data_IF_128945779156
#
_entry.id   IF_128945779156
#
_cell.length_a   1.000
_cell.length_b   1.000
_cell.length_c   1.000
_cell.angle_alpha   90.00
_cell.angle_beta   90.00
_cell.angle_gamma   90.00
#
_symmetry.space_group_name_H-M   'P 1'
#
loop_
_entity.id
_entity.type
_entity.pdbx_description
1 polymer ?
#
# COMPACT_ATOMS: atom_id res chain seq x y z
N UNK A 1 -9.99 -22.10 2.32
CA UNK A 1 -9.49 -21.82 1.03
C UNK A 1 -8.63 -20.36 1.80
N UNK A 2 -7.55 -20.05 1.51
CA UNK A 2 -6.13 -19.34 1.36
C UNK A 2 -6.14 -18.28 0.50
N UNK A 3 -5.89 -16.92 1.02
CA UNK A 3 -5.39 -15.87 -0.36
C UNK A 3 -4.43 -15.30 0.51
N UNK A 4 -3.23 -15.20 -0.70
CA UNK A 4 -2.30 -14.45 -0.62
C UNK A 4 -2.01 -12.82 -0.88
N UNK A 5 -1.25 -12.70 -0.42
CA UNK A 5 -1.21 -11.38 -0.08
C UNK A 5 0.31 -10.56 0.01
N UNK A 6 0.80 -10.44 -1.59
CA UNK A 6 2.12 -9.56 -1.95
C UNK A 6 2.66 -8.76 -0.53
N UNK A 7 3.43 -8.78 0.27
CA UNK A 7 4.09 -7.77 0.79
C UNK A 7 4.81 -6.71 0.12
N UNK A 8 3.97 -6.42 -0.97
CA UNK A 8 4.66 -5.22 -1.47
C UNK A 8 4.21 -4.09 -2.15
N UNK A 9 4.65 -3.06 -2.79
CA UNK A 9 3.55 -2.37 -3.64
C UNK A 9 2.00 -1.93 -2.17
N UNK A 10 0.81 -2.11 -3.39
CA UNK A 10 -0.13 -1.92 -2.31
C UNK A 10 -0.30 -2.19 -0.57
N UNK A 11 0.38 -3.27 -0.55
CA UNK A 11 0.16 -3.93 0.45
C UNK A 11 0.86 -2.32 1.80
N UNK A 12 2.28 -1.75 1.85
CA UNK A 12 2.32 -1.02 2.22
C UNK A 12 2.06 0.59 2.16
N UNK A 13 0.48 0.70 1.29
CA UNK A 13 0.05 1.40 1.36
C UNK A 13 -1.42 1.90 2.12
N UNK A 14 -1.28 0.50 2.58
CA UNK A 14 -3.03 -0.11 3.52
C UNK A 14 -2.21 -1.03 4.38
N UNK A 15 -1.34 -1.29 5.29
CA UNK A 15 -0.91 -1.61 5.69
C UNK A 15 -1.71 -2.87 7.14
N UNK A 16 -1.87 -4.19 7.41
CA UNK A 16 -2.97 -5.14 8.13
C UNK A 16 -4.58 -4.83 7.50
N UNK A 17 -4.86 -3.74 6.58
CA UNK A 17 -6.29 -3.26 6.12
C UNK A 17 -6.67 -4.85 5.46
N UNK A 18 -5.85 -5.65 4.15
CA UNK A 18 -6.43 -6.34 3.33
C UNK A 18 -6.36 -7.87 4.06
N UNK A 19 -5.35 -7.85 5.09
CA UNK A 19 -5.43 -9.27 5.49
C UNK A 19 -6.57 -9.23 6.90
N UNK A 20 -6.58 -7.89 7.40
CA UNK A 20 -7.66 -8.02 8.25
C UNK A 20 -9.55 -8.12 7.54
N UNK A 21 -9.53 -7.27 6.39
CA UNK A 21 -10.30 -7.52 5.38
C UNK A 21 -10.84 -9.20 4.97
N UNK A 22 -9.74 -10.15 4.77
CA UNK A 22 -9.88 -11.35 4.50
C UNK A 22 -10.23 -12.85 5.14
N UNK A 23 -9.79 -12.18 6.42
CA UNK A 23 -9.79 -13.13 7.56
C UNK A 23 -11.02 -12.78 8.45
N UNK A 24 -11.34 -11.47 8.09
CA UNK A 24 -13.00 -11.21 9.00
C UNK A 24 -14.15 -11.90 7.76
N UNK A 25 -14.24 -12.30 6.54
CA UNK A 25 -14.56 -12.65 5.71
C UNK A 25 -14.52 -14.44 5.86
N UNK A 26 -13.38 -14.91 6.59
CA UNK A 26 -13.55 -15.80 7.39
C UNK A 26 -12.47 -17.04 6.26
N UNK A 27 -11.26 -15.96 6.07
CA UNK A 27 -10.54 -16.53 5.03
C UNK A 27 -8.88 -16.63 5.59
N UNK A 28 -8.28 -18.13 5.44
CA UNK A 28 -6.64 -17.52 5.99
C UNK A 28 -5.86 -16.40 4.83
N UNK A 29 -5.02 -16.45 5.37
CA UNK A 29 -4.57 -15.30 4.75
C UNK A 29 -2.91 -15.52 4.92
N UNK A 30 -2.03 -15.77 3.60
CA UNK A 30 -0.84 -16.06 3.44
C UNK A 30 -0.34 -14.59 3.44
N UNK A 31 0.43 -13.76 3.57
CA UNK A 31 1.59 -13.07 3.51
C UNK A 31 2.89 -12.94 2.77
N UNK A 32 3.12 -13.22 1.65
CA UNK A 32 4.66 -13.67 1.45
C UNK A 32 5.62 -12.80 2.43
N UNK A 33 6.78 -13.59 2.40
CA UNK A 33 7.66 -12.82 3.65
C UNK A 33 8.95 -11.43 3.38
N UNK A 34 8.98 -11.26 4.48
CA UNK A 34 9.87 -10.05 3.80
C UNK A 34 10.84 -9.90 2.72
N UNK A 35 10.58 -8.67 2.20
CA UNK A 35 11.67 -9.07 1.12
C UNK A 35 13.49 -9.24 1.38
N UNK A 36 13.46 -9.96 0.59
CA UNK A 36 14.94 -10.74 0.49
C UNK A 36 15.55 -11.06 -0.72
N UNK A 37 16.85 -11.17 -0.80
CA UNK A 37 17.58 -11.31 -2.39
C UNK A 37 16.77 -12.54 -2.57
N UNK A 38 16.48 -13.64 -2.30
CA UNK A 38 15.93 -14.61 -2.97
C UNK A 38 14.48 -13.44 -3.87
N UNK A 39 13.66 -13.49 -2.97
CA UNK A 39 12.44 -12.52 -3.88
C UNK A 39 12.65 -11.80 -4.77
N UNK A 40 13.74 -10.90 -4.86
CA UNK A 40 14.28 -9.95 -5.59
C UNK A 40 14.82 -10.27 -7.03
N UNK A 41 15.23 -11.59 -7.01
CA UNK A 41 15.98 -12.11 -7.69
C UNK A 41 15.31 -12.55 -8.40
N UNK A 42 14.07 -14.19 -8.28
CA UNK A 42 12.87 -14.36 -8.71
C UNK A 42 12.32 -13.12 -9.22
N UNK A 43 11.86 -12.07 -8.85
CA UNK A 43 11.39 -10.63 -9.51
C UNK A 43 12.10 -10.52 -10.86
N UNK A 44 13.15 -10.16 -10.61
CA UNK A 44 14.44 -9.06 -11.72
C UNK A 44 14.76 -10.25 -12.69
N UNK A 45 14.62 -11.90 -12.78
CA UNK A 45 14.69 -13.02 -13.56
C UNK A 45 13.64 -12.69 -14.77
N UNK A 46 11.71 -12.12 -14.32
CA UNK A 46 11.40 -12.49 -14.91
C UNK A 46 10.70 -10.78 -15.58
N UNK A 47 11.50 -9.81 -14.52
CA UNK A 47 10.84 -8.44 -15.29
C UNK A 47 11.58 -8.03 -16.53
N UNK A 48 11.06 -6.72 -17.06
CA UNK A 48 11.63 -6.34 -18.24
C UNK A 48 12.47 -4.70 -17.84
N UNK A 49 13.71 -4.53 -18.17
CA UNK A 49 14.70 -3.85 -18.01
C UNK A 49 14.43 -2.86 -17.37
N UNK A 50 13.74 -2.10 -17.94
CA UNK A 50 12.79 -0.41 -17.89
C UNK A 50 11.70 -0.89 -16.28
N UNK A 51 11.23 -1.80 -16.23
CA UNK A 51 10.33 -1.49 -14.76
C UNK A 51 11.35 -1.30 -13.81
N UNK A 52 10.14 -0.53 -12.97
CA UNK A 52 10.99 0.25 -11.52
C UNK A 52 11.18 -0.80 -10.67
N UNK A 53 12.62 -0.89 -9.51
CA UNK A 53 12.80 -2.01 -8.99
C UNK A 53 11.72 -2.42 -7.59
N UNK A 54 10.68 -1.51 -7.34
CA UNK A 54 9.55 -1.81 -6.95
C UNK A 54 7.97 -2.82 -7.10
N UNK A 55 8.18 -2.90 -8.79
CA UNK A 55 7.61 -3.56 -9.29
C UNK A 55 8.31 -5.23 -9.09
N UNK A 56 9.68 -5.31 -10.13
CA UNK A 56 11.21 -5.96 -9.94
C UNK A 56 10.01 -7.31 -8.50
N UNK A 57 10.32 -6.45 -7.21
CA UNK A 57 10.13 -6.92 -6.17
C UNK A 57 8.92 -7.58 -6.34
N UNK A 58 7.38 -6.93 -7.09
CA UNK A 58 6.48 -7.60 -6.66
C UNK A 58 6.20 -8.39 -7.20
N UNK A 59 6.99 -8.35 -8.51
CA UNK A 59 6.81 -9.72 -9.12
C UNK A 59 7.47 -11.24 -8.58
N UNK A 60 8.47 -11.48 -7.60
CA UNK A 60 9.08 -11.83 -6.85
C UNK A 60 8.18 -12.68 -5.60
N UNK A 61 7.38 -11.16 -5.27
CA UNK A 61 6.81 -12.10 -4.05
C UNK A 61 5.42 -12.80 -4.52
N UNK A 62 4.66 -12.33 -6.33
CA UNK A 62 3.85 -12.99 -6.80
C UNK A 62 4.44 -14.65 -7.24
N UNK A 63 5.59 -14.45 -7.36
CA UNK A 63 6.56 -16.20 -7.62
C UNK A 63 6.47 -16.83 -6.54
N UNK A 64 6.38 -16.21 -5.79
CA UNK A 64 7.02 -16.97 -4.25
C UNK A 64 5.32 -17.09 -3.62
N UNK A 65 4.33 -16.77 -4.01
CA UNK A 65 2.85 -17.13 -3.32
C UNK A 65 2.13 -18.32 -4.43
N UNK A 66 2.65 -18.35 -5.33
CA UNK A 66 2.40 -18.97 -7.01
C UNK A 66 2.81 -20.65 -6.32
N UNK A 67 1.66 -21.11 -6.15
CA UNK A 67 1.34 -22.59 -5.48
C UNK A 67 0.97 -22.70 -4.49
N UNK A 68 1.27 -21.84 -3.38
CA UNK A 68 1.03 -21.52 -1.54
C UNK A 68 -0.30 -21.13 -1.47
N UNK A 69 -1.22 -20.89 -2.27
CA UNK A 69 -2.36 -20.67 -1.58
C UNK A 69 -3.47 -20.38 -2.97
N UNK A 70 -4.69 -20.50 -2.75
CA UNK A 70 -5.76 -20.64 -3.38
C UNK A 70 -5.63 -19.39 -4.75
N UNK A 71 -5.81 -18.25 -3.86
CA UNK A 71 -5.76 -17.29 -4.93
C UNK A 71 -5.38 -16.13 -3.85
N UNK A 72 -4.48 -15.37 -5.52
CA UNK A 72 -3.37 -14.53 -4.74
C UNK A 72 -4.24 -12.91 -4.81
N UNK A 73 -4.78 -12.07 -4.30
CA UNK A 73 -4.90 -11.15 -4.20
C UNK A 73 -4.29 -10.08 -4.66
N UNK A 74 -4.65 -9.41 -6.42
CA UNK A 74 -3.88 -8.18 -6.95
C UNK A 74 -4.96 -7.34 -7.25
N UNK A 75 -5.52 -6.26 -6.49
CA UNK A 75 -5.81 -4.98 -6.53
C UNK A 75 -5.82 -4.25 -8.22
N UNK A 76 -6.30 -3.90 -8.88
CA UNK A 76 -6.41 -2.96 -10.17
C UNK A 76 -6.70 -1.91 -9.48
N UNK A 77 -5.99 -0.59 -9.50
CA UNK A 77 -5.88 0.59 -9.00
C UNK A 77 -6.03 1.54 -10.00
N UNK A 78 -6.86 2.44 -10.21
CA UNK A 78 -6.76 3.73 -11.34
C UNK A 78 -6.72 5.08 -10.83
N UNK A 79 -7.49 5.42 -9.84
CA UNK A 79 -7.67 6.42 -8.82
C UNK A 79 -8.35 6.71 -7.75
N UNK A 80 -7.50 7.56 -6.77
CA UNK A 80 -8.09 7.21 -5.58
C UNK A 80 -8.82 8.09 -5.04
N UNK A 81 -9.91 8.24 -3.77
CA UNK A 81 -11.05 9.04 -3.46
C UNK A 81 -10.86 10.41 -3.54
N UNK A 82 -10.14 10.96 -4.22
CA UNK A 82 -9.27 12.55 -4.03
C UNK A 82 -9.37 12.54 -6.09
N UNK A 83 -9.91 11.73 -6.61
CA UNK A 83 -10.02 11.00 -8.10
C UNK A 83 -8.25 11.65 -8.73
N UNK A 84 -7.66 11.06 -8.17
CA UNK A 84 -6.14 11.27 -8.76
C UNK A 84 -5.93 10.00 -8.81
N UNK A 85 -5.22 10.15 -10.12
CA UNK A 85 -4.78 8.24 -10.86
C UNK A 85 -3.61 7.65 -10.00
N UNK A 86 -3.40 6.75 -9.68
CA UNK A 86 -1.97 5.93 -9.65
C UNK A 86 -1.64 5.79 -10.41
N UNK A 87 0.02 5.02 -9.91
CA UNK A 87 0.50 4.75 -11.06
C UNK A 87 0.07 3.89 -12.31
N UNK A 88 0.06 3.95 -13.98
CA UNK A 88 -0.40 3.75 -14.47
C UNK A 88 0.20 2.03 -14.18
N UNK A 89 1.26 1.31 -13.93
CA UNK A 89 1.64 -0.16 -13.85
C UNK A 89 0.78 -0.32 -12.62
N UNK A 90 -0.34 -0.02 -11.31
CA UNK A 90 -0.97 -0.32 -11.06
C UNK A 90 -2.43 -1.15 -11.43
N UNK A 91 -2.74 -0.24 -12.59
CA UNK A 91 -3.62 -0.49 -13.36
C UNK A 91 -3.12 -1.62 -14.09
N UNK A 92 -2.11 -2.14 -14.60
CA UNK A 92 -1.78 -3.21 -14.90
C UNK A 92 -1.46 -4.36 -14.75
N UNK A 93 -0.49 -4.38 -13.23
CA UNK A 93 -0.40 -5.15 -12.45
C UNK A 93 -1.22 -6.47 -12.54
N UNK A 94 -3.15 -6.63 -12.08
CA UNK A 94 -3.38 -7.75 -12.34
C UNK A 94 -3.51 -8.71 -13.18
N UNK A 95 -3.50 -8.48 -14.55
CA UNK A 95 -3.49 -9.11 -15.81
C UNK A 95 -1.95 -9.60 -16.01
N UNK A 96 -0.65 -8.79 -15.56
CA UNK A 96 0.67 -9.55 -15.89
C UNK A 96 0.78 -10.45 -14.87
N UNK A 97 0.06 -10.22 -13.89
CA UNK A 97 0.44 -11.42 -12.76
C UNK A 97 -0.44 -12.63 -13.07
N UNK A 98 -1.47 -12.50 -13.83
CA UNK A 98 -2.12 -13.60 -14.31
C UNK A 98 -0.85 -14.71 -15.43
N UNK A 99 -0.60 -14.01 -16.11
CA UNK A 99 0.79 -13.97 -17.17
C UNK A 99 1.55 -15.14 -16.41
N UNK A 100 2.48 -14.08 -15.33
CA UNK A 100 3.50 -14.48 -14.03
C UNK A 100 3.05 -16.09 -13.83
N UNK A 101 2.08 -16.19 -12.86
CA UNK A 101 1.60 -17.17 -11.75
C UNK A 101 0.62 -17.96 -12.49
N UNK A 102 0.63 -19.00 -12.36
CA UNK A 102 -0.60 -20.38 -12.32
C UNK A 102 -1.51 -19.88 -11.41
N UNK A 103 -1.35 -19.73 -10.24
CA UNK A 103 -2.53 -19.55 -9.11
C UNK A 103 -3.64 -18.42 -9.61
N UNK A 104 -4.88 -18.80 -9.51
CA UNK A 104 -5.70 -17.62 -9.89
C UNK A 104 -5.53 -16.21 -9.40
N UNK A 105 -5.98 -15.69 -10.23
CA UNK A 105 -5.18 -14.27 -9.49
C UNK A 105 -7.01 -13.52 -8.98
N UNK A 106 -7.28 -13.10 -7.69
CA UNK A 106 -8.62 -12.47 -7.20
C UNK A 106 -8.36 -10.87 -7.41
N UNK A 107 -8.71 -9.71 -8.09
CA UNK A 107 -8.77 -8.96 -8.43
C UNK A 107 -10.24 -7.73 -8.83
N UNK A 108 -10.37 -6.67 -8.00
CA UNK A 108 -11.06 -6.06 -8.50
C UNK A 108 -10.80 -4.43 -8.99
N UNK A 109 -11.30 -3.51 -9.78
CA UNK A 109 -11.29 -2.44 -10.36
C UNK A 109 -11.34 -1.23 -9.57
N UNK A 110 -10.94 -0.78 -8.26
CA UNK A 110 -10.67 0.49 -7.88
C UNK A 110 -10.52 1.92 -8.87
N UNK A 111 -11.49 2.45 -9.02
CA UNK A 111 -12.00 3.70 -9.50
C UNK A 111 -12.92 4.59 -9.53
N UNK A 112 -13.10 5.42 -7.54
CA UNK A 112 -13.74 5.90 -7.41
C UNK A 112 -14.91 7.08 -8.38
N UNK A 113 -14.02 7.50 -9.49
CA UNK A 113 -14.47 8.21 -10.34
C UNK A 113 -15.51 7.75 -11.24
N UNK A 114 -15.67 6.21 -11.12
CA UNK A 114 -16.96 5.78 -11.85
C UNK A 114 -17.70 4.82 -11.32
N UNK A 115 -16.84 4.31 -10.01
CA UNK A 115 -18.33 3.88 -8.67
C UNK A 115 -17.52 3.81 -7.11
N UNK A 116 -18.65 4.16 -7.00
CA UNK A 116 -17.91 4.02 -4.50
C UNK A 116 -17.00 3.01 -5.03
N UNK A 117 -16.09 3.32 -3.84
CA UNK A 117 -15.15 2.27 -3.62
C UNK A 117 -16.23 1.28 -3.26
N UNK A 118 -17.28 0.96 -1.78
CA UNK A 118 -18.28 0.10 -1.37
C UNK A 118 -18.75 -0.73 -2.36
N UNK A 119 -19.11 -0.18 -3.76
CA UNK A 119 -19.54 -0.92 -4.48
C UNK A 119 -18.62 -2.06 -5.04
N UNK A 120 -17.36 -1.44 -5.39
CA UNK A 120 -16.56 -2.36 -5.58
C UNK A 120 -15.95 -3.78 -4.66
N UNK A 121 -15.44 -2.91 -3.56
CA UNK A 121 -15.92 -4.28 -2.22
C UNK A 121 -16.88 -5.54 -2.30
N UNK A 122 -17.81 -4.74 -2.39
CA UNK A 122 -19.16 -5.20 -2.97
C UNK A 122 -18.84 -6.68 -3.83
N UNK A 123 -18.24 -6.01 -4.90
CA UNK A 123 -18.27 -7.31 -6.05
C UNK A 123 -16.89 -8.19 -5.44
N UNK A 124 -15.74 -7.59 -5.21
CA UNK A 124 -14.74 -8.36 -4.66
C UNK A 124 -15.52 -9.56 -3.57
N UNK A 125 -16.34 -8.63 -2.97
CA UNK A 125 -16.65 -10.14 -1.36
C UNK A 125 -17.24 -10.96 -2.09
N UNK A 126 -18.83 -10.53 -3.29
CA UNK A 126 -19.73 -11.72 -3.88
C UNK A 126 -18.77 -12.44 -4.49
N UNK A 127 -17.15 -12.12 -5.59
CA UNK A 127 -16.42 -13.46 -6.17
C UNK A 127 -16.63 -14.35 -5.39
N UNK A 128 -16.22 -14.01 -4.14
CA UNK A 128 -15.69 -14.85 -2.53
C UNK A 128 -16.81 -15.46 -2.25
N UNK A 129 -18.09 -15.04 -2.77
CA UNK A 129 -19.80 -15.99 -2.17
C UNK A 129 -19.67 -15.53 -1.04
N UNK A 130 -19.54 -13.86 -0.68
CA UNK A 130 -20.24 -13.48 0.42
C UNK A 130 -21.26 -12.66 0.25
N UNK A 131 -21.77 -12.85 1.12
CA UNK A 131 -23.19 -11.81 1.37
C UNK A 131 -22.68 -10.54 1.86
N UNK A 132 -23.91 -9.34 1.81
CA UNK A 132 -23.52 -7.85 1.79
C UNK A 132 -22.98 -7.57 3.56
N UNK A 133 -24.04 -8.53 4.14
CA UNK A 133 -23.73 -8.14 5.28
C UNK A 133 -22.37 -8.90 6.08
N UNK A 134 -21.68 -9.97 5.93
CA UNK A 134 -20.43 -10.43 5.83
C UNK A 134 -19.43 -9.48 5.25
N UNK A 135 -19.58 -8.85 3.87
CA UNK A 135 -18.73 -7.83 3.16
C UNK A 135 -18.73 -6.18 4.66
N UNK A 136 -20.08 -6.04 4.70
CA UNK A 136 -19.67 -4.61 5.29
C UNK A 136 -19.40 -4.79 6.80
N UNK A 137 -19.72 -6.05 7.79
CA UNK A 137 -18.76 -6.07 8.95
C UNK A 137 -17.53 -6.34 8.72
N UNK A 138 -16.85 -7.21 7.50
CA UNK A 138 -15.16 -6.89 7.41
C UNK A 138 -15.00 -6.02 7.10
N UNK A 139 -15.27 -4.81 6.02
CA UNK A 139 -15.16 -3.59 5.81
C UNK A 139 -15.08 -3.29 7.28
N UNK A 140 -16.07 -2.48 7.66
CA UNK A 140 -16.11 -1.75 9.21
C UNK A 140 -14.93 -1.63 10.38
N UNK A 141 -14.58 -3.54 10.48
CA UNK A 141 -13.47 -4.14 10.98
C UNK A 141 -12.51 -3.75 10.53
N UNK A 142 -12.29 -3.97 9.23
CA UNK A 142 -10.28 -3.25 8.43
C UNK A 142 -10.26 -1.96 8.68
N UNK A 143 -11.13 -0.99 8.58
CA UNK A 143 -11.34 0.72 8.79
C UNK A 143 -10.85 0.82 9.73
N UNK A 144 -11.34 0.39 11.08
CA UNK A 144 -10.91 0.39 12.33
C UNK A 144 -10.08 0.33 12.77
N UNK A 145 -9.00 -1.01 12.30
CA UNK A 145 -7.80 -1.11 12.71
C UNK A 145 -7.03 -0.29 11.92
N UNK A 146 -7.44 -0.10 10.50
CA UNK A 146 -6.11 0.77 9.56
C UNK A 146 -6.66 2.53 10.63
N UNK A 147 -7.54 2.97 10.89
CA UNK A 147 -7.84 4.28 12.05
C UNK A 147 -6.91 3.64 13.41
N UNK A 148 -7.00 2.72 14.00
CA UNK A 148 -6.22 2.68 15.28
C UNK A 148 -4.78 2.94 14.89
N UNK A 149 -4.63 1.97 14.14
CA UNK A 149 -2.73 2.11 13.96
C UNK A 149 -2.26 3.43 12.88
N UNK A 150 -3.09 4.33 12.62
CA UNK A 150 -2.95 5.70 12.16
C UNK A 150 -2.95 6.42 13.45
N UNK A 151 -3.44 6.36 14.15
CA UNK A 151 -3.32 6.72 15.44
C UNK A 151 -2.43 6.90 16.68
N UNK A 152 -2.40 5.48 16.54
CA UNK A 152 -0.85 5.02 17.16
C UNK A 152 0.18 5.74 16.67
N UNK A 153 0.26 5.68 15.33
CA UNK A 153 1.69 6.41 14.32
C UNK A 153 1.69 8.05 14.46
N UNK A 154 0.40 8.54 14.36
CA UNK A 154 0.22 10.03 15.12
C UNK A 154 1.20 10.38 16.25
N UNK A 155 0.27 9.53 17.39
CA UNK A 155 0.94 9.80 18.60
C UNK A 155 2.55 9.60 18.75
N UNK A 156 3.11 8.47 18.01
CA UNK A 156 4.59 8.12 17.39
C UNK A 156 5.39 9.25 16.57
N UNK A 157 4.64 9.83 15.78
CA UNK A 157 5.05 11.04 15.03
C UNK A 157 5.26 11.93 16.28
N UNK A 158 3.95 12.96 16.98
CA UNK A 158 4.70 13.88 17.76
C UNK A 158 5.57 13.66 19.05
N UNK A 159 6.10 12.29 19.35
CA UNK A 159 7.11 12.15 20.42
C UNK A 159 8.02 11.89 19.69
N UNK A 160 8.28 11.91 18.53
CA UNK A 160 9.68 12.19 17.73
C UNK A 160 9.93 13.55 17.60
N UNK A 161 8.73 14.47 16.79
CA UNK A 161 8.95 15.75 16.58
C UNK A 161 9.37 16.57 17.88
N UNK A 162 8.86 15.83 19.18
CA UNK A 162 9.36 16.44 20.63
C UNK A 162 10.78 16.22 20.89
N UNK A 163 11.86 15.35 20.47
CA UNK A 163 12.79 15.07 20.78
C UNK A 163 13.62 15.98 20.98
N UNK A 164 15.10 15.79 21.50
CA UNK A 164 16.42 17.14 20.95
C UNK A 164 16.92 16.44 19.81
N UNK A 165 16.99 15.20 18.78
CA UNK A 165 17.05 14.83 18.03
C UNK A 165 17.26 15.53 17.27
N UNK A 166 17.75 15.30 15.76
CA UNK A 166 18.01 15.72 14.91
C UNK A 166 17.12 15.25 13.66
N UNK A 167 15.73 15.43 13.14
CA UNK A 167 15.25 14.82 12.66
C UNK A 167 15.03 15.00 11.24
N UNK A 168 15.06 14.18 10.33
CA UNK A 168 14.94 13.90 8.79
C UNK A 168 14.19 13.27 8.47
N UNK A 169 13.54 14.06 7.20
CA UNK A 169 11.99 13.74 6.86
C UNK A 169 12.55 12.77 5.29
N UNK A 170 12.08 11.67 5.34
CA UNK A 170 12.27 10.65 4.47
C UNK A 170 10.94 10.65 3.45
N UNK A 171 11.01 11.32 2.11
CA UNK A 171 10.28 11.70 1.02
C UNK A 171 10.21 10.09 0.18
N UNK A 172 9.44 9.26 -0.15
CA UNK A 172 9.41 8.27 -1.08
C UNK A 172 8.24 7.57 -1.15
N UNK A 173 7.57 6.98 -1.78
CA UNK A 173 6.19 5.82 -1.80
C UNK A 173 6.52 4.93 -0.59
N UNK A 174 5.46 4.91 -0.06
CA UNK A 174 5.39 4.03 1.15
C UNK A 174 6.39 2.51 1.01
N UNK A 175 5.66 1.70 -0.04
CA UNK A 175 6.17 0.61 -0.55
C UNK A 175 7.64 0.45 -0.98
N UNK A 176 8.45 1.84 -0.43
CA UNK A 176 9.94 1.97 -0.81
C UNK A 176 10.53 2.28 0.81
N UNK A 177 9.62 2.96 1.69
CA UNK A 177 10.01 3.59 2.96
C UNK A 177 9.58 2.54 3.72
N UNK A 178 8.60 1.29 3.50
CA UNK A 178 8.97 0.56 4.57
C UNK A 178 9.80 -0.76 4.56
N UNK A 179 9.61 -0.77 3.10
CA UNK A 179 10.80 -2.32 2.84
C UNK A 179 12.03 -2.21 3.33
N UNK A 180 12.42 -2.94 4.31
CA UNK A 180 13.91 -2.62 4.22
C UNK A 180 15.13 -3.10 3.36
N UNK A 181 14.77 -3.96 3.03
CA UNK A 181 15.47 -4.60 1.84
C UNK A 181 15.97 -3.73 0.29
N UNK A 182 14.47 -2.76 0.25
CA UNK A 182 14.21 -1.70 -0.79
C UNK A 182 14.84 -0.50 -0.56
N UNK A 183 14.86 -0.21 0.91
CA UNK A 183 15.60 1.26 1.52
C UNK A 183 16.78 1.00 1.85
N UNK A 184 17.10 -0.26 1.87
CA UNK A 184 18.82 -0.40 2.62
C UNK A 184 18.83 -0.55 3.82
N UNK A 185 17.86 -0.52 4.67
CA UNK A 185 17.62 0.02 5.91
C UNK A 185 17.90 1.35 6.09
N UNK A 186 17.86 2.17 5.32
CA UNK A 186 18.39 3.63 5.87
C UNK A 186 17.89 4.60 7.25
N UNK A 187 16.23 3.67 7.50
CA UNK A 187 15.46 4.46 9.01
C UNK A 187 16.78 4.08 10.17
N UNK A 188 17.19 2.50 9.64
CA UNK A 188 18.67 2.05 10.62
C UNK A 188 19.27 2.85 11.12
N UNK A 189 20.29 2.87 9.72
CA UNK A 189 21.56 3.84 9.25
C UNK A 189 21.54 4.96 10.22
N UNK A 190 20.21 5.68 9.92
CA UNK A 190 19.93 7.01 10.53
C UNK A 190 19.85 7.38 11.60
N UNK A 191 19.21 6.03 12.18
CA UNK A 191 19.12 5.90 14.25
C UNK A 191 20.01 5.75 14.60
N UNK A 192 21.32 4.78 13.95
CA UNK A 192 22.70 4.90 14.02
C UNK A 192 23.53 5.81 13.98
N UNK A 193 23.33 7.11 13.43
CA UNK A 193 23.92 8.44 13.50
C UNK A 193 23.42 9.35 14.09
N UNK A 194 22.41 9.19 15.54
CA UNK A 194 21.59 10.05 15.97
C UNK A 194 20.73 11.04 15.70
N UNK A 195 20.72 10.64 14.08
CA UNK A 195 19.46 11.46 13.87
C UNK A 195 17.69 10.54 14.01
N UNK A 196 16.86 11.12 13.46
CA UNK A 196 15.20 11.17 13.95
C UNK A 196 14.62 10.76 12.77
N UNK A 197 14.78 9.78 12.11
CA UNK A 197 14.26 9.50 10.73
C UNK A 197 12.38 9.59 10.65
N UNK A 198 11.49 10.42 9.91
CA UNK A 198 10.60 10.17 9.92
C UNK A 198 9.80 10.27 8.49
N UNK A 199 9.30 9.53 8.13
CA UNK A 199 8.92 8.89 7.03
C UNK A 199 7.37 10.03 6.30
N UNK A 200 7.56 10.46 5.27
CA UNK A 200 6.84 11.28 4.63
C UNK A 200 5.15 11.24 5.24
N UNK A 201 4.96 9.80 4.83
CA UNK A 201 3.47 9.57 5.21
C UNK A 201 3.00 9.63 6.56
N UNK A 202 3.58 9.42 7.30
CA UNK A 202 3.41 9.96 8.83
C UNK A 202 3.59 11.16 9.54
N UNK A 203 3.62 12.16 8.01
CA UNK A 203 3.97 13.74 8.85
C UNK A 203 2.04 14.17 9.20
N UNK A 204 1.66 14.63 9.95
CA UNK A 204 0.24 14.72 10.50
C UNK A 204 0.51 16.01 9.86
N UNK A 205 -0.53 16.45 9.08
CA UNK A 205 -1.08 18.31 9.03
C UNK A 205 -1.67 18.72 9.83
N UNK A 206 -2.07 19.63 11.12
CA UNK A 206 -2.66 20.36 11.44
C UNK A 206 -3.91 20.72 10.82
N UNK A 207 -4.95 20.54 11.31
CA UNK A 207 -6.43 20.94 10.56
C UNK A 207 -6.45 22.73 10.25
N UNK A 208 -5.56 23.47 11.25
CA UNK A 208 -5.51 24.77 10.75
C UNK A 208 -4.32 25.15 10.30
N UNK A 209 -3.57 24.51 9.25
CA UNK A 209 -2.33 24.53 8.22
C UNK A 209 -3.45 23.97 6.90
N UNK A 210 -4.24 22.88 6.77
CA UNK A 210 -4.99 23.00 5.54
C UNK A 210 -5.74 24.52 4.69
N UNK A 211 -5.93 25.22 6.00
CA UNK A 211 -6.67 26.69 5.25
C UNK A 211 -5.76 27.55 4.47
N UNK A 212 -4.41 27.64 5.08
CA UNK A 212 -3.11 28.35 4.63
C UNK A 212 -2.57 27.41 3.56
N UNK A 213 -2.46 26.34 3.09
CA UNK A 213 -1.56 25.40 2.24
C UNK A 213 -2.45 25.53 1.06
N UNK A 214 -4.27 25.65 1.14
CA UNK A 214 -4.56 25.28 0.25
C UNK A 214 -4.83 26.69 -0.33
N UNK A 215 -4.31 27.38 -0.64
CA UNK A 215 -4.26 28.81 -1.64
C UNK A 215 -3.21 28.47 -2.49
N UNK A 216 -1.94 27.77 -1.72
CA UNK A 216 -0.36 27.90 -2.38
C UNK A 216 -0.53 26.45 -3.26
N UNK A 217 -1.41 25.77 -3.06
CA UNK A 217 -1.00 24.02 -3.68
C UNK A 217 -2.08 23.93 -4.38
N UNK A 218 -3.30 24.89 -4.19
CA UNK A 218 -4.53 25.39 -5.19
C UNK A 218 -4.36 25.54 -7.10
N UNK A 219 -2.45 26.26 -7.19
CA UNK A 219 -2.10 26.38 -8.40
C UNK A 219 -1.87 25.24 -9.03
N UNK A 220 -1.39 24.21 -8.30
CA UNK A 220 -1.18 23.29 -8.89
C UNK A 220 -1.67 21.93 -9.34
N UNK A 221 -2.18 21.80 -10.07
CA UNK A 221 -3.29 20.12 -10.50
C UNK A 221 -1.98 19.17 -10.75
N UNK A 222 -1.92 18.28 -9.65
CA UNK A 222 -1.35 17.62 -9.84
C UNK A 222 -2.46 16.15 -10.37
N UNK A 223 -1.79 15.17 -11.77
CA UNK A 223 -2.62 14.45 -11.75
C UNK A 223 -2.41 13.36 -11.53
N UNK A 224 -1.13 12.84 -10.51
CA UNK A 224 -0.95 11.97 -10.11
C UNK A 224 -0.77 11.67 -8.32
N UNK A 225 -1.49 10.52 -7.88
CA UNK A 225 -1.92 10.93 -6.77
C UNK A 225 -1.18 10.96 -5.38
N UNK A 226 0.07 10.51 -5.50
CA UNK A 226 1.57 10.65 -5.22
C UNK A 226 1.89 11.90 -4.83
N UNK A 227 2.25 13.12 -6.10
CA UNK A 227 2.74 14.33 -5.81
C UNK A 227 1.53 15.44 -5.12
N UNK A 228 0.59 15.00 -5.17
CA UNK A 228 -0.49 15.60 -4.11
C UNK A 228 -0.03 15.41 -2.68
N UNK A 229 -0.01 14.16 -2.20
CA UNK A 229 0.23 13.34 -1.35
C UNK A 229 1.13 14.37 -0.43
N UNK A 230 2.53 14.09 -0.77
CA UNK A 230 3.68 14.91 -0.52
C UNK A 230 3.45 16.08 -0.71
N UNK A 231 3.08 16.91 -1.64
CA UNK A 231 3.12 18.55 -1.62
C UNK A 231 2.09 18.99 -0.23
N UNK A 232 1.03 18.16 0.10
CA UNK A 232 0.36 18.47 1.14
C UNK A 232 0.74 18.37 2.45
N UNK A 233 1.96 18.07 2.27
CA UNK A 233 2.82 17.31 3.95
C UNK A 233 3.98 18.35 3.75
N UNK A 234 4.47 18.97 3.01
CA UNK A 234 5.89 19.73 2.68
C UNK A 234 5.36 21.32 3.04
#
# INVERSE_FOLDING_TARGET
>A
MKIGIPRALIYWKKPFFWETFFKELGFEVLLSPETNKEIVEMGVKVADPETCFSDKVYWGHLLWLDGKVDLIFVPRLKSNEDKLEYCPKFFGLPDLAKILVKTPILTETFDPRKEKTEKTFKKLGKKLKKDNREIKKALEIAFLKEKELREKETREFFKKIHSEKQKIILISHPYNLYDEYVNLRVKEKLEKLGAEPIFIDKVSISVNQRSNQRESAATIKFHWEFGREIMEKI
#
